data_IF_748418672771
#
_entry.id   IF_748418672771
#
_cell.length_a   1.000
_cell.length_b   1.000
_cell.length_c   1.000
_cell.angle_alpha   90.00
_cell.angle_beta   90.00
_cell.angle_gamma   90.00
#
_symmetry.space_group_name_H-M   'P 1'
#
loop_
_entity.id
_entity.type
_entity.pdbx_description
1 polymer ?
#
# COMPACT_ATOMS: atom_id res chain seq x y z
N UNK A 1 -63.52 -10.08 -71.32
CA UNK A 1 -62.85 -8.99 -70.60
C UNK A 1 -62.82 -9.28 -69.69
N UNK A 2 -60.93 -9.35 -69.81
CA UNK A 2 -60.04 -9.70 -68.62
C UNK A 2 -59.58 -8.49 -68.05
N UNK A 3 -60.00 -7.96 -66.86
CA UNK A 3 -58.66 -7.00 -66.43
C UNK A 3 -57.67 -7.42 -65.51
N UNK A 4 -56.47 -7.64 -66.41
CA UNK A 4 -55.46 -8.21 -65.37
C UNK A 4 -54.83 -7.17 -64.50
N UNK A 5 -55.04 -7.58 -63.07
CA UNK A 5 -54.14 -6.25 -61.75
C UNK A 5 -52.52 -6.64 -62.43
N UNK A 6 -51.85 -5.99 -61.97
CA UNK A 6 -50.42 -5.93 -61.96
C UNK A 6 -50.01 -6.15 -60.18
N UNK A 7 -49.87 -6.96 -59.66
CA UNK A 7 -49.13 -6.66 -58.04
C UNK A 7 -47.53 -6.13 -58.34
N UNK A 8 -47.59 -5.12 -58.18
CA UNK A 8 -46.00 -4.36 -57.49
C UNK A 8 -46.12 -5.21 -56.25
N UNK A 9 -44.82 -5.77 -55.91
CA UNK A 9 -44.38 -5.84 -54.77
C UNK A 9 -43.51 -4.78 -54.09
N UNK A 10 -44.15 -4.41 -52.95
CA UNK A 10 -43.11 -3.80 -52.07
C UNK A 10 -41.86 -4.10 -51.12
N UNK A 11 -40.91 -4.04 -51.85
CA UNK A 11 -39.76 -4.74 -51.02
C UNK A 11 -39.31 -3.86 -50.03
N UNK A 12 -39.66 -4.10 -48.95
CA UNK A 12 -39.45 -3.74 -47.37
C UNK A 12 -37.97 -3.69 -46.97
N UNK A 13 -36.98 -2.76 -47.44
CA UNK A 13 -35.63 -2.99 -46.67
C UNK A 13 -35.77 -2.67 -45.15
N UNK A 14 -35.66 -3.74 -44.53
CA UNK A 14 -35.36 -3.24 -43.33
C UNK A 14 -34.36 -3.08 -43.07
N UNK A 15 -34.27 -2.09 -42.53
CA UNK A 15 -32.63 -1.67 -41.90
C UNK A 15 -32.55 -2.18 -40.62
N UNK A 16 -32.15 -3.15 -39.90
CA UNK A 16 -31.39 -3.83 -39.23
C UNK A 16 -30.56 -2.69 -38.34
N UNK A 17 -30.81 -1.66 -37.69
CA UNK A 17 -30.02 -0.94 -36.58
C UNK A 17 -29.31 -2.00 -35.68
N UNK A 18 -28.30 -2.37 -35.78
CA UNK A 18 -27.45 -3.26 -35.04
C UNK A 18 -26.90 -2.23 -33.86
N UNK A 19 -27.65 -2.35 -32.87
CA UNK A 19 -26.98 -1.36 -31.45
C UNK A 19 -26.50 -2.04 -30.77
N UNK A 20 -24.46 -1.63 -31.37
CA UNK A 20 -23.66 -1.88 -30.13
C UNK A 20 -23.61 -1.58 -29.34
N UNK A 21 -24.19 -2.19 -28.28
CA UNK A 21 -23.73 -1.83 -27.02
C UNK A 21 -22.65 -2.02 -26.66
N UNK A 22 -21.86 -1.25 -27.04
CA UNK A 22 -20.56 -1.17 -25.82
C UNK A 22 -20.79 -1.20 -24.79
N UNK A 23 -20.66 -2.68 -24.07
CA UNK A 23 -20.53 -2.69 -22.77
C UNK A 23 -18.82 -2.18 -22.55
N UNK A 24 -19.04 -0.82 -22.33
CA UNK A 24 -17.29 -0.69 -21.43
C UNK A 24 -17.63 -1.60 -19.81
N UNK A 25 -16.78 -2.97 -20.24
CA UNK A 25 -16.27 -3.80 -19.51
C UNK A 25 -15.39 -2.89 -18.51
N UNK A 26 -15.49 -2.65 -16.85
CA UNK A 26 -15.08 -1.82 -15.86
C UNK A 26 -13.52 -2.08 -16.23
N UNK A 27 -12.24 -1.35 -16.64
CA UNK A 27 -11.32 -2.02 -16.99
C UNK A 27 -10.77 -2.37 -15.54
N UNK A 28 -10.85 -3.98 -15.64
CA UNK A 28 -9.92 -4.64 -14.19
C UNK A 28 -8.44 -3.71 -14.25
N UNK A 29 -8.03 -2.77 -13.14
CA UNK A 29 -7.29 -2.43 -12.60
C UNK A 29 -6.39 -3.86 -12.39
N UNK A 30 -5.63 -4.52 -13.26
CA UNK A 30 -4.63 -5.53 -12.72
C UNK A 30 -3.64 -5.03 -11.56
N UNK A 31 -3.77 -6.06 -10.56
CA UNK A 31 -2.71 -5.82 -9.33
C UNK A 31 -1.50 -6.04 -10.30
N UNK A 32 -1.11 -4.53 -9.86
CA UNK A 32 0.65 -4.83 -10.23
C UNK A 32 1.57 -5.63 -10.17
N UNK A 33 2.19 -6.15 -10.26
CA UNK A 33 3.02 -7.16 -9.82
C UNK A 33 4.60 -6.51 -10.09
N UNK A 34 5.67 -7.24 -9.15
CA UNK A 34 6.81 -6.79 -9.92
C UNK A 34 7.40 -8.02 -9.78
N UNK A 35 8.23 -8.32 -10.48
CA UNK A 35 9.35 -9.91 -11.08
C UNK A 35 10.28 -9.48 -10.81
N UNK A 36 10.80 -10.67 -9.34
CA UNK A 36 11.90 -10.64 -8.22
C UNK A 36 12.72 -11.84 -8.83
N UNK A 37 13.86 -11.80 -9.37
CA UNK A 37 14.80 -12.93 -9.48
C UNK A 37 15.66 -13.20 -8.12
N UNK A 38 14.81 -14.07 -7.29
CA UNK A 38 15.50 -15.20 -6.26
C UNK A 38 16.81 -15.93 -6.56
N UNK A 39 17.38 -15.89 -5.78
CA UNK A 39 19.02 -17.14 -5.67
C UNK A 39 18.99 -17.56 -4.63
N UNK A 40 18.31 -18.44 -4.82
CA UNK A 40 18.55 -19.30 -3.26
C UNK A 40 19.85 -20.78 -3.67
N UNK A 41 20.26 -20.83 -3.02
CA UNK A 41 21.21 -21.84 -3.10
C UNK A 41 21.87 -22.38 -4.67
N UNK A 42 22.44 -21.59 -5.32
CA UNK A 42 23.04 -21.54 -6.49
C UNK A 42 21.82 -21.54 -7.85
N UNK A 43 20.22 -21.86 -7.15
CA UNK A 43 18.96 -21.84 -8.26
C UNK A 43 18.56 -20.39 -8.16
N UNK A 44 18.18 -19.76 -9.53
CA UNK A 44 17.68 -18.73 -9.94
C UNK A 44 16.09 -19.07 -10.31
N UNK A 45 15.12 -18.26 -9.73
CA UNK A 45 13.68 -18.18 -9.64
C UNK A 45 12.88 -17.15 -9.81
N UNK A 46 12.35 -16.77 -10.59
CA UNK A 46 11.68 -15.66 -10.76
C UNK A 46 10.60 -15.72 -10.06
N UNK A 47 10.13 -14.94 -9.61
CA UNK A 47 9.09 -14.47 -8.37
C UNK A 47 7.97 -13.31 -8.76
N UNK A 48 6.91 -13.86 -8.76
CA UNK A 48 6.04 -12.31 -9.50
C UNK A 48 5.34 -11.98 -7.98
N UNK A 49 5.50 -11.06 -7.29
CA UNK A 49 5.00 -10.15 -6.33
C UNK A 49 4.07 -8.68 -6.42
N UNK A 50 3.03 -9.05 -5.84
CA UNK A 50 1.93 -8.06 -5.59
C UNK A 50 2.11 -6.97 -4.91
N UNK A 51 2.08 -6.09 -5.35
CA UNK A 51 2.89 -4.65 -4.63
C UNK A 51 1.47 -3.73 -3.76
N UNK A 52 1.20 -3.63 -2.65
CA UNK A 52 0.63 -2.91 -1.71
C UNK A 52 -0.17 -1.56 -2.66
N UNK A 53 -1.52 -1.84 -2.00
CA UNK A 53 -2.64 -0.72 -3.31
C UNK A 53 -2.26 0.86 -3.02
N UNK A 54 -1.42 1.13 -1.49
CA UNK A 54 -0.53 2.18 -1.38
C UNK A 54 0.14 2.69 -2.96
N UNK A 55 0.99 1.71 -3.15
CA UNK A 55 2.12 2.16 -3.84
C UNK A 55 1.45 2.42 -5.56
N UNK A 56 0.28 1.76 -6.07
CA UNK A 56 -0.57 2.00 -7.42
C UNK A 56 -1.54 3.17 -7.34
N UNK A 57 -1.57 4.11 -6.53
CA UNK A 57 -1.82 5.50 -6.39
C UNK A 57 -1.83 6.49 -7.11
N UNK A 58 -2.42 7.02 -7.54
CA UNK A 58 -1.90 8.01 -9.05
C UNK A 58 -1.47 9.37 -7.67
N UNK A 59 -0.60 9.86 -8.17
CA UNK A 59 0.55 11.09 -7.54
C UNK A 59 -0.77 12.62 -6.86
N UNK A 60 -1.91 12.93 -8.36
CA UNK A 60 -3.17 13.30 -9.07
C UNK A 60 -3.94 13.60 -7.69
N UNK A 61 -4.19 12.16 -7.87
CA UNK A 61 -5.26 11.50 -6.79
C UNK A 61 -5.30 11.81 -4.72
N UNK A 62 -3.87 11.50 -4.70
CA UNK A 62 -3.50 12.02 -3.43
C UNK A 62 -3.50 13.64 -3.25
N UNK A 63 -2.83 14.30 -4.28
CA UNK A 63 -2.82 15.81 -4.41
C UNK A 63 -3.98 16.29 -3.84
N UNK A 64 -5.17 16.15 -4.88
CA UNK A 64 -6.44 16.37 -4.88
C UNK A 64 -7.70 16.45 -3.63
N UNK A 65 -7.04 15.02 -2.94
CA UNK A 65 -7.94 14.64 -1.67
C UNK A 65 -7.18 15.64 -0.66
N UNK A 66 -6.15 16.09 -0.87
CA UNK A 66 -5.41 16.74 0.35
C UNK A 66 -5.59 18.72 -0.11
N UNK A 67 -6.35 18.70 -0.81
CA UNK A 67 -6.04 20.04 -1.62
C UNK A 67 -4.67 20.54 -1.65
N UNK A 68 -4.05 19.77 -2.23
CA UNK A 68 -2.17 20.16 -1.56
C UNK A 68 -1.85 21.31 -3.00
N UNK A 69 -2.95 21.22 -4.33
CA UNK A 69 -2.33 21.96 -5.38
C UNK A 69 -1.52 22.99 -5.16
N UNK A 70 -1.75 23.81 -4.43
CA UNK A 70 -1.77 25.31 -3.70
C UNK A 70 -0.89 25.62 -3.28
N UNK A 71 0.11 23.84 -2.14
CA UNK A 71 0.71 24.74 -1.12
C UNK A 71 1.74 24.21 -1.37
N UNK A 72 2.13 22.96 -2.51
CA UNK A 72 3.76 22.24 -2.84
C UNK A 72 4.25 23.53 -3.54
N UNK A 73 4.69 24.30 -3.67
CA UNK A 73 5.44 25.30 -4.83
C UNK A 73 6.61 24.26 -4.21
N UNK A 74 7.13 23.51 -5.17
CA UNK A 74 8.47 22.69 -5.05
C UNK A 74 9.49 23.87 -5.91
N UNK A 75 9.64 24.64 -4.77
CA UNK A 75 10.69 25.90 -5.48
C UNK A 75 11.52 25.72 -6.53
N UNK A 76 11.86 26.32 -6.96
CA UNK A 76 12.20 26.10 -8.85
C UNK A 76 14.12 26.18 -8.28
N UNK A 77 14.06 26.41 -6.97
CA UNK A 77 15.96 26.32 -6.61
C UNK A 77 16.54 25.10 -6.19
N UNK A 78 15.41 24.06 -5.93
CA UNK A 78 15.86 22.21 -5.72
C UNK A 78 16.61 22.12 -6.70
N UNK A 79 17.34 21.92 -7.16
CA UNK A 79 18.11 21.24 -8.72
C UNK A 79 17.77 19.66 -8.16
N UNK A 80 16.28 19.00 -8.19
CA UNK A 80 16.01 17.71 -7.72
C UNK A 80 16.95 17.12 -8.82
N UNK A 81 18.38 16.31 -8.36
CA UNK A 81 18.56 15.26 -9.01
C UNK A 81 17.87 14.25 -9.91
N UNK A 82 17.50 14.07 -11.30
CA UNK A 82 16.55 12.70 -11.56
C UNK A 82 17.20 11.52 -11.56
N UNK A 83 18.60 11.40 -11.14
CA UNK A 83 19.39 10.14 -10.73
C UNK A 83 19.06 9.58 -9.46
N UNK A 84 18.34 8.42 -9.53
CA UNK A 84 18.13 7.55 -8.52
C UNK A 84 19.62 7.30 -8.31
N UNK A 85 20.60 7.33 -6.75
CA UNK A 85 22.09 6.47 -6.06
C UNK A 85 21.42 5.24 -6.27
N UNK A 86 21.94 4.48 -7.10
CA UNK A 86 22.43 3.09 -6.32
C UNK A 86 23.57 2.79 -5.73
N UNK A 87 23.21 2.10 -4.36
CA UNK A 87 24.05 1.75 -3.83
C UNK A 87 24.45 0.31 -3.71
N UNK A 88 25.61 -0.65 -3.72
CA UNK A 88 25.76 -1.86 -3.04
C UNK A 88 24.67 -2.70 -2.40
N UNK A 89 24.59 -3.58 -2.30
CA UNK A 89 24.03 -4.42 -1.27
C UNK A 89 24.98 -4.37 -0.03
N UNK A 90 25.42 -4.56 0.03
CA UNK A 90 26.55 -4.12 1.47
C UNK A 90 25.95 -2.75 2.20
N UNK A 91 26.00 -1.61 1.43
CA UNK A 91 25.05 -0.46 1.87
C UNK A 91 24.09 -0.52 2.56
N UNK A 92 22.67 -1.40 2.06
CA UNK A 92 21.52 -1.62 2.61
C UNK A 92 21.11 -2.11 3.48
N UNK A 93 21.89 -3.44 3.23
CA UNK A 93 22.41 -4.46 4.91
C UNK A 93 23.30 -3.38 5.76
N UNK A 94 24.12 -2.65 5.90
CA UNK A 94 24.85 -1.93 7.02
C UNK A 94 23.89 -0.94 7.39
N UNK A 95 22.97 -0.44 6.51
CA UNK A 95 21.95 0.65 6.84
C UNK A 95 20.97 0.38 7.51
N UNK A 96 20.24 -0.90 6.56
CA UNK A 96 19.63 -1.32 8.01
C UNK A 96 19.79 -2.38 9.18
N UNK A 97 20.95 -2.39 9.41
CA UNK A 97 21.09 -3.08 10.27
C UNK A 97 21.90 -1.94 11.59
N UNK A 98 22.23 -0.78 11.25
CA UNK A 98 22.15 0.58 11.72
C UNK A 98 20.57 1.14 12.27
N UNK A 99 19.75 0.94 11.63
CA UNK A 99 18.49 1.78 11.79
C UNK A 99 17.79 1.29 13.43
N UNK A 100 17.67 2.00 14.04
CA UNK A 100 17.36 1.86 15.62
C UNK A 100 15.85 1.51 15.70
N UNK A 101 15.59 0.49 14.97
CA UNK A 101 14.30 -0.64 15.28
C UNK A 101 14.49 -1.55 16.46
N UNK A 102 13.12 -1.41 16.56
CA UNK A 102 12.87 -2.96 17.44
C UNK A 102 12.63 -4.32 17.24
N UNK A 103 11.99 -4.07 15.92
CA UNK A 103 12.06 -5.29 14.82
C UNK A 103 12.89 -5.37 13.91
N UNK A 104 12.92 -6.60 13.46
CA UNK A 104 13.94 -7.28 12.86
C UNK A 104 13.76 -6.76 11.30
N UNK A 105 14.83 -6.18 10.06
CA UNK A 105 14.11 -5.59 8.92
C UNK A 105 15.26 -6.15 8.27
N UNK A 106 15.01 -7.47 8.08
CA UNK A 106 16.38 -8.28 7.28
C UNK A 106 16.26 -7.60 5.77
N UNK A 107 17.44 -7.68 5.53
CA UNK A 107 17.48 -7.25 4.19
C UNK A 107 17.67 -8.96 3.01
N UNK A 108 16.84 -8.62 1.40
CA UNK A 108 16.95 -9.40 0.54
C UNK A 108 16.65 -8.96 -0.44
N UNK A 109 16.82 -9.61 -1.63
CA UNK A 109 16.39 -9.02 -3.22
C UNK A 109 14.55 -9.01 -3.12
N UNK A 110 13.96 -8.86 -2.53
CA UNK A 110 12.51 -8.43 -2.78
C UNK A 110 12.75 -7.26 -1.72
N UNK A 111 12.97 -6.99 -0.92
CA UNK A 111 13.09 -5.81 0.14
C UNK A 111 13.61 -4.97 -0.85
N UNK A 112 14.74 -5.16 -1.47
CA UNK A 112 15.56 -4.57 -2.38
C UNK A 112 14.88 -3.79 -3.31
N UNK A 113 14.48 -4.51 -4.24
CA UNK A 113 13.43 -4.03 -5.25
C UNK A 113 12.33 -2.90 -4.85
N UNK A 114 11.54 -3.31 -3.81
CA UNK A 114 10.90 -2.51 -3.29
C UNK A 114 11.21 -1.08 -2.74
N UNK A 115 12.77 -1.18 -2.39
CA UNK A 115 13.50 0.20 -2.18
C UNK A 115 13.83 1.10 -3.39
N UNK A 116 14.22 0.40 -4.34
CA UNK A 116 14.55 0.98 -5.44
C UNK A 116 13.41 1.39 -6.17
N UNK A 117 12.11 0.85 -6.00
CA UNK A 117 10.03 1.25 -6.74
C UNK A 117 10.03 2.44 -5.79
N UNK A 118 10.61 2.50 -4.37
CA UNK A 118 9.91 3.73 -3.37
C UNK A 118 11.16 4.65 -4.15
N UNK A 119 12.51 4.37 -4.03
CA UNK A 119 13.63 5.59 -4.52
C UNK A 119 13.14 6.03 -5.90
N UNK A 120 12.97 5.20 -6.79
CA UNK A 120 12.59 5.79 -8.32
C UNK A 120 11.53 6.13 -8.48
N UNK A 121 10.30 4.84 -9.03
CA UNK A 121 9.21 5.12 -9.70
C UNK A 121 8.13 6.02 -8.67
N UNK A 122 8.39 5.57 -7.47
CA UNK A 122 7.23 6.48 -6.69
C UNK A 122 7.91 7.42 -6.10
N UNK A 123 9.13 8.13 -6.54
CA UNK A 123 9.25 9.36 -5.68
C UNK A 123 8.55 10.23 -5.74
N UNK A 124 7.90 10.87 -6.15
CA UNK A 124 6.76 11.48 -5.92
C UNK A 124 5.75 11.21 -4.94
N UNK A 125 5.43 9.96 -4.84
CA UNK A 125 4.67 9.75 -3.85
C UNK A 125 5.50 9.62 -2.56
N UNK A 126 6.64 9.60 -2.79
CA UNK A 126 7.49 9.46 -1.04
C UNK A 126 7.39 11.14 -0.72
N UNK A 127 7.79 12.15 -1.69
CA UNK A 127 7.74 13.46 -1.40
C UNK A 127 6.40 13.95 -0.52
N UNK A 128 5.23 13.30 -1.05
CA UNK A 128 4.19 13.31 -0.74
C UNK A 128 3.81 12.95 0.67
N UNK A 129 4.59 11.63 0.94
CA UNK A 129 4.15 10.84 1.98
C UNK A 129 5.22 11.68 2.90
N UNK A 130 6.19 11.92 2.80
CA UNK A 130 7.16 12.75 3.54
C UNK A 130 6.46 13.98 4.11
N UNK A 131 5.75 14.81 3.45
CA UNK A 131 5.46 15.97 3.79
C UNK A 131 3.81 15.48 4.71
N UNK A 132 3.38 14.91 4.45
CA UNK A 132 1.89 14.42 5.43
C UNK A 132 2.57 13.56 6.67
N UNK A 133 3.41 12.82 6.93
CA UNK A 133 4.21 12.35 7.55
C UNK A 133 4.41 13.75 9.25
N UNK A 134 5.08 14.75 8.77
CA UNK A 134 4.95 15.81 9.93
C UNK A 134 3.60 15.94 10.37
N UNK A 135 2.93 15.32 9.95
CA UNK A 135 1.29 16.16 10.67
C UNK A 135 0.96 14.49 11.44
N UNK A 136 0.85 13.34 10.55
CA UNK A 136 0.42 12.52 10.86
C UNK A 136 1.14 11.36 12.25
N UNK A 137 2.58 11.52 11.69
CA UNK A 137 3.87 11.21 13.21
C UNK A 137 3.60 11.09 14.29
N UNK A 138 3.56 12.19 14.90
CA UNK A 138 3.11 12.51 16.43
C UNK A 138 1.79 11.76 16.73
N UNK A 139 0.49 11.74 16.13
CA UNK A 139 -0.41 10.94 16.55
C UNK A 139 -0.26 9.58 16.66
N UNK A 140 0.62 8.65 15.38
CA UNK A 140 1.02 7.22 15.13
C UNK A 140 1.62 7.66 16.72
N UNK A 141 2.80 8.04 17.17
CA UNK A 141 4.35 7.36 17.88
C UNK A 141 3.25 7.36 19.53
N UNK A 142 2.29 8.84 19.66
CA UNK A 142 1.65 8.66 20.82
C UNK A 142 0.95 7.68 21.26
N UNK A 143 -0.10 6.67 19.86
CA UNK A 143 -0.80 5.71 20.28
C UNK A 143 -0.19 4.70 20.36
N UNK A 144 0.89 4.54 20.06
CA UNK A 144 2.21 3.49 19.90
C UNK A 144 2.97 3.14 20.93
N UNK A 145 3.60 4.76 21.66
CA UNK A 145 4.06 4.48 22.72
C UNK A 145 3.06 4.21 24.02
N UNK A 146 1.80 4.20 23.83
CA UNK A 146 0.99 4.07 25.20
C UNK A 146 0.18 2.61 25.15
N UNK A 147 0.96 2.18 24.24
CA UNK A 147 0.52 0.47 24.14
C UNK A 147 1.83 -0.18 23.88
N UNK A 148 3.05 0.74 24.49
CA UNK A 148 4.60 -0.21 24.31
C UNK A 148 4.87 -0.43 23.53
N UNK A 149 3.79 -0.40 21.91
CA UNK A 149 4.57 -0.89 20.03
C UNK A 149 5.82 -0.25 19.76
N UNK A 150 6.47 -0.96 19.18
CA UNK A 150 7.78 -0.17 17.85
C UNK A 150 6.97 0.61 17.37
N UNK A 151 7.88 1.74 17.09
CA UNK A 151 7.20 2.83 16.42
C UNK A 151 7.71 2.53 15.55
N UNK A 152 8.36 1.80 14.88
CA UNK A 152 8.08 1.68 13.21
C UNK A 152 7.25 0.80 12.74
N UNK A 153 6.19 0.87 13.33
CA UNK A 153 4.69 0.63 13.08
C UNK A 153 4.35 1.66 12.42
N UNK A 154 4.75 3.38 13.01
CA UNK A 154 4.00 4.09 12.83
C UNK A 154 4.01 4.66 10.98
N UNK A 155 4.84 3.35 10.44
CA UNK A 155 5.23 3.58 8.73
C UNK A 155 4.17 2.42 7.52
N UNK A 156 3.25 1.98 8.77
CA UNK A 156 2.24 0.82 8.03
C UNK A 156 1.22 1.77 7.77
N UNK A 157 0.68 2.97 7.51
CA UNK A 157 -0.29 3.37 6.99
C UNK A 157 0.35 4.29 5.58
N UNK A 158 1.83 4.01 5.50
CA UNK A 158 1.99 4.62 4.40
C UNK A 158 2.26 3.15 2.81
N UNK A 159 2.13 1.57 3.61
CA UNK A 159 2.10 0.74 2.92
C UNK A 159 0.44 0.37 2.91
N UNK A 160 -0.38 0.94 3.70
CA UNK A 160 -1.95 0.79 3.52
C UNK A 160 -2.49 1.89 2.52
N UNK A 161 -2.34 3.16 2.82
CA UNK A 161 -2.90 4.45 2.04
C UNK A 161 -2.04 5.33 1.86
N UNK A 162 -0.98 5.17 1.51
CA UNK A 162 0.02 6.54 0.96
C UNK A 162 -0.07 7.29 1.93
N UNK A 163 -0.29 7.38 3.20
CA UNK A 163 -1.13 8.38 4.39
C UNK A 163 -2.47 9.51 3.94
N UNK A 164 -2.89 9.02 3.15
CA UNK A 164 -4.60 9.40 2.75
C UNK A 164 -5.60 8.69 3.91
N UNK A 165 -6.35 9.94 4.68
CA UNK A 165 -7.56 9.27 5.29
C UNK A 165 -8.69 9.16 4.87
N UNK A 166 -8.78 9.80 3.64
CA UNK A 166 -9.98 9.30 2.44
C UNK A 166 -9.96 8.26 2.16
N UNK A 167 -8.91 7.27 1.72
CA UNK A 167 -8.87 6.05 1.13
C UNK A 167 -9.67 5.03 1.30
N UNK A 168 -10.04 4.46 0.00
CA UNK A 168 -11.21 3.70 0.12
C UNK A 168 -10.97 1.84 -0.59
N UNK A 169 -10.44 1.19 0.15
CA UNK A 169 -10.02 0.03 -0.95
C UNK A 169 -11.38 -0.54 -1.70
N UNK A 170 -10.98 -1.38 -2.92
CA UNK A 170 -12.03 -2.08 -3.62
C UNK A 170 -12.77 -2.61 -2.46
N UNK A 171 -12.36 -3.36 -1.34
CA UNK A 171 -12.87 -4.36 -0.44
C UNK A 171 -13.71 -3.68 0.66
N UNK A 172 -13.63 -2.31 0.97
CA UNK A 172 -14.40 -1.46 1.50
C UNK A 172 -13.37 -1.67 2.89
N UNK A 173 -12.18 -1.44 2.70
CA UNK A 173 -11.24 -0.94 4.23
C UNK A 173 -11.09 0.91 3.76
N UNK A 174 -10.89 1.17 4.81
CA UNK A 174 -11.25 2.90 4.85
C UNK A 174 -9.86 3.51 5.76
N UNK A 175 -9.56 4.61 5.26
CA UNK A 175 -8.76 5.37 6.29
C UNK A 175 -7.53 5.23 6.28
N UNK A 176 -6.23 5.85 7.21
CA UNK A 176 -5.23 5.76 6.96
C UNK A 176 -4.32 4.70 6.90
N UNK A 177 -5.25 3.75 8.15
CA UNK A 177 -5.22 2.22 8.68
C UNK A 177 -6.00 1.20 8.38
N UNK A 178 -6.61 1.34 6.91
CA UNK A 178 -7.31 0.76 6.15
C UNK A 178 -8.37 -0.57 6.96
N UNK A 179 -8.97 0.30 7.81
CA UNK A 179 -9.60 -0.91 7.98
C UNK A 179 -10.64 -1.33 7.82
N UNK A 180 -11.18 -2.61 8.03
CA UNK A 180 -12.46 -3.47 7.29
C UNK A 180 -13.33 -2.61 8.59
N UNK A 181 -14.62 -2.75 7.97
CA UNK A 181 -16.02 -2.30 8.55
C UNK A 181 -16.25 -3.09 10.09
N UNK A 182 -15.84 -4.82 9.67
CA UNK A 182 -15.94 -5.25 10.72
C UNK A 182 -15.01 -5.66 11.67
N UNK A 183 -13.84 -5.09 11.27
CA UNK A 183 -12.70 -5.29 12.26
C UNK A 183 -12.71 -4.10 13.24
N UNK A 184 -13.49 -2.57 12.57
CA UNK A 184 -13.35 -1.51 12.81
C UNK A 184 -14.15 -1.20 13.66
N UNK A 185 -15.62 -1.90 13.71
CA UNK A 185 -16.88 -2.00 14.70
C UNK A 185 -15.92 -3.20 16.04
N UNK A 186 -15.34 -4.02 15.87
CA UNK A 186 -14.52 -4.61 17.09
C UNK A 186 -13.89 -4.18 17.93
N UNK A 187 -12.91 -3.07 17.08
CA UNK A 187 -12.11 -1.95 17.99
C UNK A 187 -12.61 -0.77 18.69
N UNK A 188 -14.11 -0.46 18.22
CA UNK A 188 -14.40 0.42 18.70
C UNK A 188 -14.78 1.49 17.73
N UNK A 189 -14.58 1.33 16.30
CA UNK A 189 -14.56 2.21 15.85
C UNK A 189 -16.27 2.54 15.14
N UNK A 190 -17.21 4.05 15.76
CA UNK A 190 -18.59 3.99 14.68
C UNK A 190 -18.13 4.12 13.10
N UNK A 191 -19.38 3.81 12.84
CA UNK A 191 -19.78 3.59 11.34
C UNK A 191 -21.08 3.59 10.59
N UNK A 192 -21.66 4.72 10.60
CA UNK A 192 -22.66 5.10 10.02
C UNK A 192 -23.25 5.57 9.00
N UNK A 193 -24.43 6.41 8.54
CA UNK A 193 -24.81 6.68 7.05
C UNK A 193 -23.89 7.87 7.40
N UNK A 194 -23.70 8.28 8.25
CA UNK A 194 -23.46 10.59 8.30
C UNK A 194 -21.73 10.32 9.11
N UNK A 195 -21.54 9.00 9.81
CA UNK A 195 -20.13 9.18 10.46
C UNK A 195 -19.43 8.07 10.20
N UNK A 196 -17.73 8.15 9.66
CA UNK A 196 -17.26 7.07 9.66
C UNK A 196 -15.38 7.17 10.24
N UNK A 197 -15.92 6.66 11.21
CA UNK A 197 -13.97 6.95 12.38
C UNK A 197 -13.15 6.47 12.11
N UNK A 198 -13.38 5.12 10.58
CA UNK A 198 -12.15 4.84 10.27
C UNK A 198 -11.22 5.89 9.58
N UNK A 199 -12.14 6.46 8.97
CA UNK A 199 -11.42 8.22 8.59
C UNK A 199 -10.92 9.35 9.42
N UNK A 200 -11.20 9.18 11.03
CA UNK A 200 -10.61 9.91 11.79
C UNK A 200 -9.23 9.76 12.12
N UNK A 201 -8.16 10.53 12.11
CA UNK A 201 -6.72 9.83 12.28
C UNK A 201 -6.58 9.66 13.22
N UNK A 202 -6.74 10.07 14.48
CA UNK A 202 -6.96 10.15 16.11
C UNK A 202 -7.43 8.47 16.33
N UNK A 203 -9.07 8.45 15.92
CA UNK A 203 -9.49 7.59 16.73
C UNK A 203 -9.44 6.39 16.03
N UNK A 204 -8.96 6.36 14.77
CA UNK A 204 -8.44 4.76 13.82
C UNK A 204 -7.06 4.75 14.50
N UNK A 205 -5.88 5.27 14.80
CA UNK A 205 -4.92 4.88 15.23
C UNK A 205 -5.16 4.08 16.68
N UNK A 206 -5.45 4.90 17.43
CA UNK A 206 -5.75 4.26 18.97
C UNK A 206 -6.65 2.81 18.66
N UNK A 207 -7.06 2.81 17.99
CA UNK A 207 -7.91 1.69 17.67
C UNK A 207 -7.27 0.22 17.06
N UNK A 208 -5.80 1.00 15.60
CA UNK A 208 -5.02 0.06 14.83
C UNK A 208 -3.98 -0.42 15.99
N UNK A 209 -3.60 0.54 16.90
CA UNK A 209 -2.56 0.32 18.04
C UNK A 209 -2.73 -0.54 19.05
N UNK A 210 -4.22 -0.99 19.62
CA UNK A 210 -4.41 -1.85 20.09
C UNK A 210 -4.90 -3.18 19.19
N UNK A 211 -5.10 -3.26 18.66
CA UNK A 211 -5.55 -4.18 17.07
C UNK A 211 -3.73 -4.86 16.78
N UNK A 212 -2.81 -4.47 16.59
CA UNK A 212 -2.06 -4.92 16.83
C UNK A 212 -1.25 -5.30 18.13
N UNK A 213 -1.33 -4.71 19.08
CA UNK A 213 -1.34 -5.33 20.44
C UNK A 213 -1.50 -6.60 20.69
N UNK A 214 -3.31 -7.00 19.90
CA UNK A 214 -4.17 -7.99 20.04
C UNK A 214 -3.11 -9.11 19.04
N UNK A 215 -2.91 -8.58 18.29
CA UNK A 215 -2.00 -9.34 17.50
C UNK A 215 -0.56 -9.84 17.63
N UNK A 216 0.32 -9.11 18.55
CA UNK A 216 1.59 -9.57 19.09
C UNK A 216 1.07 -10.38 20.06
N UNK A 217 0.06 -10.28 20.98
CA UNK A 217 -0.11 -11.51 22.00
C UNK A 217 -0.78 -12.65 21.45
N UNK A 218 -0.89 -13.25 20.33
CA UNK A 218 -0.99 -14.38 19.78
C UNK A 218 0.12 -14.60 18.81
N UNK A 219 1.04 -14.02 18.31
CA UNK A 219 2.13 -14.09 17.11
C UNK A 219 3.01 -14.16 18.20
N UNK A 220 3.80 -13.15 19.15
CA UNK A 220 5.32 -12.69 19.41
C UNK A 220 5.96 -12.52 18.41
N UNK A 221 5.64 -12.52 17.37
CA UNK A 221 6.52 -12.19 16.16
C UNK A 221 5.85 -10.81 15.18
N UNK A 222 6.52 -9.88 15.14
CA UNK A 222 6.59 -8.74 14.43
C UNK A 222 6.20 -8.79 12.93
N UNK A 223 6.91 -9.83 12.15
CA UNK A 223 6.93 -9.77 10.97
C UNK A 223 5.39 -10.81 10.76
N UNK A 224 4.91 -11.56 11.20
CA UNK A 224 4.32 -12.33 11.45
C UNK A 224 2.72 -11.39 12.39
N UNK A 225 3.14 -10.83 12.65
CA UNK A 225 1.85 -9.15 13.14
C UNK A 225 1.31 -8.48 11.58
N UNK A 226 2.38 -8.19 11.21
CA UNK A 226 2.03 -6.99 9.82
C UNK A 226 1.56 -8.21 8.63
N UNK A 227 2.67 -9.62 8.50
CA UNK A 227 1.23 -10.49 7.77
C UNK A 227 0.10 -9.96 8.32
N UNK A 228 -0.38 -10.84 9.49
CA UNK A 228 -1.46 -10.60 9.83
C UNK A 228 -2.12 -9.22 9.47
N UNK A 229 -1.76 -8.39 9.88
CA UNK A 229 -2.52 -7.48 9.66
C UNK A 229 -3.35 -6.96 7.87
N UNK A 230 -2.44 -7.69 6.91
CA UNK A 230 -3.09 -7.42 6.03
C UNK A 230 -3.97 -8.91 5.44
N UNK A 231 -3.75 -9.62 5.82
CA UNK A 231 -4.59 -10.94 4.80
C UNK A 231 -5.34 -11.47 6.17
N UNK A 232 -5.27 -10.72 7.44
CA UNK A 232 -5.99 -11.13 8.70
C UNK A 232 -5.64 -13.16 9.63
N UNK A 233 -5.71 -12.97 11.01
CA UNK A 233 -4.96 -14.20 11.66
C UNK A 233 -5.55 -15.43 10.95
N UNK A 234 -6.51 -15.29 10.58
CA UNK A 234 -7.16 -16.74 10.37
C UNK A 234 -6.36 -16.88 8.96
N UNK A 235 -5.91 -16.60 8.11
CA UNK A 235 -4.84 -16.95 6.62
C UNK A 235 -3.23 -17.21 7.25
N UNK A 236 -2.55 -16.73 8.45
CA UNK A 236 -1.55 -16.94 8.63
C UNK A 236 -1.64 -18.28 9.22
N UNK A 237 -2.84 -18.44 10.58
CA UNK A 237 -2.69 -19.48 10.87
C UNK A 237 -2.77 -20.93 10.21
N UNK A 238 -3.82 -20.49 8.94
CA UNK A 238 -3.78 -21.61 7.85
C UNK A 238 -2.37 -22.33 7.33
N UNK A 239 -1.74 -21.09 7.37
CA UNK A 239 -0.05 -20.91 6.72
C UNK A 239 1.06 -21.91 6.97
N UNK A 240 0.91 -21.27 8.54
CA UNK A 240 1.58 -22.10 10.28
C UNK A 240 1.51 -23.52 9.81
N UNK A 241 -0.16 -24.06 9.34
CA UNK A 241 -0.22 -25.77 9.78
C UNK A 241 0.14 -26.16 8.48
N UNK A 242 -0.17 -25.29 7.02
CA UNK A 242 0.57 -26.15 5.77
C UNK A 242 1.92 -26.23 6.39
N UNK A 243 2.79 -25.04 6.76
CA UNK A 243 4.14 -25.33 6.54
C UNK A 243 4.62 -26.22 8.02
N UNK A 244 4.03 -26.94 8.46
CA UNK A 244 4.31 -27.76 9.49
C UNK A 244 4.75 -27.38 11.02
N UNK A 245 3.62 -26.30 11.26
CA UNK A 245 4.02 -25.10 12.65
C UNK A 245 5.20 -24.23 12.74
N UNK A 246 6.01 -24.14 11.36
CA UNK A 246 6.69 -23.02 11.64
C UNK A 246 5.84 -21.55 12.05
N UNK A 247 6.88 -20.98 12.59
CA UNK A 247 6.12 -19.57 12.92
C UNK A 247 6.53 -18.24 12.74
N UNK A 248 8.15 -18.60 11.60
CA UNK A 248 8.71 -17.54 10.97
C UNK A 248 8.10 -16.70 9.38
N UNK A 249 7.77 -15.54 9.59
CA UNK A 249 6.86 -15.37 7.88
C UNK A 249 7.91 -15.28 6.69
N UNK A 250 9.37 -15.20 6.89
CA UNK A 250 9.89 -16.22 5.34
C UNK A 250 9.88 -17.68 5.62
N UNK A 251 10.07 -18.65 6.30
CA UNK A 251 9.78 -20.01 6.63
C UNK A 251 8.16 -20.46 6.16
N UNK A 252 7.07 -19.28 6.07
CA UNK A 252 5.95 -19.53 5.89
C UNK A 252 5.52 -18.73 4.30
N UNK A 253 6.54 -17.98 3.99
CA UNK A 253 6.34 -17.12 2.75
C UNK A 253 5.33 -18.05 1.67
N UNK A 254 5.84 -19.11 1.57
CA UNK A 254 5.15 -19.66 -0.24
C UNK A 254 4.22 -20.42 0.40
N UNK A 255 3.74 -19.99 1.52
CA UNK A 255 1.98 -20.57 1.99
C UNK A 255 1.05 -18.90 2.13
N UNK A 256 2.26 -18.34 1.91
CA UNK A 256 1.16 -17.09 1.68
C UNK A 256 0.53 -16.92 0.68
N UNK A 257 -1.10 -15.59 0.78
CA UNK A 257 -0.87 -15.32 -0.51
C UNK A 257 0.14 -14.35 -1.03
N UNK A 258 -0.34 -14.05 -2.48
CA UNK A 258 0.78 -12.83 -3.00
C UNK A 258 0.67 -11.53 -2.55
N UNK A 259 -0.31 -11.16 -2.63
CA UNK A 259 -0.11 -9.93 -1.94
C UNK A 259 0.57 -9.83 -0.44
N UNK A 260 0.34 -10.84 0.52
CA UNK A 260 0.84 -10.69 1.83
C UNK A 260 2.34 -10.78 1.62
N UNK A 261 2.87 -11.74 0.96
CA UNK A 261 4.29 -12.11 0.37
C UNK A 261 4.82 -10.68 0.24
N UNK A 262 4.53 -9.85 -0.33
CA UNK A 262 4.82 -8.08 -0.70
C UNK A 262 4.90 -7.02 0.41
N UNK A 263 3.82 -8.01 1.38
CA UNK A 263 3.15 -6.67 2.36
C UNK A 263 4.45 -6.63 3.26
N UNK A 264 5.13 -7.54 3.90
CA UNK A 264 6.45 -7.53 4.85
C UNK A 264 7.90 -6.63 4.26
N UNK A 265 7.77 -6.99 2.99
CA UNK A 265 8.98 -6.24 1.98
C UNK A 265 8.93 -4.83 1.97
N UNK A 266 7.37 -4.53 1.98
CA UNK A 266 7.35 -3.36 1.40
C UNK A 266 7.05 -2.61 2.76
N UNK A 267 6.84 -3.41 3.99
CA UNK A 267 6.79 -2.36 5.25
C UNK A 267 8.47 -2.39 5.72
N UNK A 268 9.34 -3.25 5.29
CA UNK A 268 10.78 -2.81 5.84
C UNK A 268 11.53 -1.93 4.40
N UNK A 269 11.13 -1.97 3.41
CA UNK A 269 11.41 -0.91 2.38
C UNK A 269 11.20 0.53 2.78
N UNK A 270 9.54 0.80 3.32
CA UNK A 270 8.96 2.38 3.40
C UNK A 270 9.75 2.11 5.02
N UNK A 271 10.02 1.76 5.66
CA UNK A 271 10.76 2.18 7.13
C UNK A 271 12.38 2.64 6.27
N UNK A 272 13.26 1.87 5.58
CA UNK A 272 14.41 2.46 5.11
C UNK A 272 13.80 3.79 4.22
N UNK A 273 13.39 4.07 3.54
CA UNK A 273 12.92 4.74 2.72
C UNK A 273 12.70 6.51 3.76
N UNK A 274 11.64 5.40 4.26
CA UNK A 274 11.44 6.93 5.22
C UNK A 274 12.50 7.22 6.60
N UNK A 275 13.42 6.87 6.74
CA UNK A 275 14.59 6.94 7.91
C UNK A 275 15.66 7.53 6.31
N UNK A 276 16.35 7.09 5.54
CA UNK A 276 17.09 7.82 4.85
C UNK A 276 16.81 8.61 3.42
N UNK A 277 15.40 9.11 3.05
CA UNK A 277 15.20 9.72 2.06
C UNK A 277 16.33 10.85 1.51
N UNK A 278 16.98 11.42 2.61
CA UNK A 278 17.44 12.87 2.37
C UNK A 278 19.22 12.11 1.58
N UNK A 279 19.43 10.98 1.63
CA UNK A 279 20.08 9.97 0.85
C UNK A 279 19.83 9.41 -0.80
N UNK A 280 18.81 9.50 -0.33
CA UNK A 280 18.26 8.26 -1.53
C UNK A 280 17.44 9.14 -2.42
N UNK A 281 16.42 10.39 -1.99
CA UNK A 281 15.89 11.38 -2.85
C UNK A 281 16.14 12.82 -2.99
N UNK A 282 17.29 12.70 -1.93
CA UNK A 282 17.73 14.35 -2.46
C UNK A 282 16.31 15.51 -2.20
N UNK A 283 15.66 15.45 -1.58
CA UNK A 283 14.18 16.06 -1.14
C UNK A 283 14.81 16.78 -0.09
N UNK A 284 14.64 18.15 -0.03
CA UNK A 284 15.42 18.93 0.95
C UNK A 284 13.83 18.81 1.78
N UNK A 285 13.76 18.84 3.43
CA UNK A 285 12.65 18.79 3.95
C UNK A 285 11.66 20.14 3.85
N UNK A 286 10.36 19.77 3.40
CA UNK A 286 9.48 20.87 3.46
C UNK A 286 9.54 21.33 4.72
N UNK A 287 9.92 23.04 4.66
CA UNK A 287 10.06 23.32 5.76
C UNK A 287 8.69 23.55 6.82
N UNK A 288 8.43 23.12 8.22
CA UNK A 288 7.44 23.11 8.90
C UNK A 288 6.20 24.42 9.01
N UNK A 289 6.89 25.58 7.92
CA UNK A 289 6.11 26.69 7.18
C UNK A 289 4.72 26.60 5.86
N UNK A 290 4.90 25.74 5.70
CA UNK A 290 4.34 25.14 4.23
C UNK A 290 3.35 24.68 4.84
N UNK A 291 2.64 24.01 5.72
CA UNK A 291 1.81 23.29 6.82
C UNK A 291 0.92 24.49 7.28
N UNK A 292 1.18 25.14 7.76
CA UNK A 292 0.27 26.30 8.41
C UNK A 292 -0.84 26.85 7.69
#
# INVERSE_FOLDING_TARGET
MTHKAIYMKRIILGSSLLFCALFTAPAMHAQESVEVLIRENGTERQESIELPKSMTYPLDSLLNDWKAKNYIDLGKDCSTSTVNPMFSDSVYIDRLSRMPTVMEMPYNEIVRKFIDMYAGRLRNQVAFMLSACNFYMPIFEEALDAYGLPLELKYLPIIESALNPSAVSRAGACGLWQFMLATGKIYGLESNSLVDERRDPIKATWAAARYLKDMYDIYKDWNLVIAAYNCGPGTINKAIRRSGGKTDYWEIYNYLPKETRGYVPAFIAANYVMTYYLSLIHISEPTRLALI
#
